data_IF_240826864991
#
_entry.id   IF_240826864991
#
_cell.length_a   1.000
_cell.length_b   1.000
_cell.length_c   1.000
_cell.angle_alpha   90.00
_cell.angle_beta   90.00
_cell.angle_gamma   90.00
#
_symmetry.space_group_name_H-M   'P 1'
#
loop_
_entity.id
_entity.type
_entity.pdbx_description
1 polymer ?
#
# COMPACT_ATOMS: atom_id res chain seq x y z
N UNK A 1 20.50 35.66 22.91
CA UNK A 1 19.47 35.59 21.51
C UNK A 1 20.74 36.02 20.05
N UNK A 2 21.91 37.25 20.64
CA UNK A 2 22.41 37.39 19.87
C UNK A 2 23.48 36.37 19.45
N UNK A 3 24.04 35.74 20.07
CA UNK A 3 25.09 34.94 19.93
C UNK A 3 24.52 33.48 19.06
N UNK A 4 23.15 33.04 18.76
CA UNK A 4 22.46 32.27 17.87
C UNK A 4 22.43 33.29 17.12
N UNK A 5 22.17 34.21 16.57
CA UNK A 5 21.89 34.84 15.40
C UNK A 5 23.38 34.75 14.62
N UNK A 6 24.71 35.05 15.76
CA UNK A 6 25.84 35.65 15.03
C UNK A 6 26.09 34.12 14.29
N UNK A 7 25.39 33.09 15.08
CA UNK A 7 26.49 31.58 14.53
C UNK A 7 25.57 31.28 13.71
N UNK A 8 24.24 31.52 13.76
CA UNK A 8 23.68 31.22 12.31
C UNK A 8 23.74 32.11 10.76
N UNK A 9 24.65 32.99 10.84
CA UNK A 9 24.88 34.00 9.90
C UNK A 9 26.33 33.01 9.67
N UNK A 10 27.27 32.46 10.66
CA UNK A 10 28.28 32.50 10.61
C UNK A 10 28.58 30.91 9.45
N UNK A 11 27.08 29.63 10.01
CA UNK A 11 27.14 28.90 9.25
C UNK A 11 26.18 29.59 7.12
N UNK A 12 25.26 30.24 7.59
CA UNK A 12 24.68 30.39 6.43
C UNK A 12 26.10 31.12 5.45
N UNK A 13 27.10 31.75 6.16
CA UNK A 13 28.08 32.21 4.95
C UNK A 13 29.20 30.95 4.26
N UNK A 14 28.95 29.90 4.53
CA UNK A 14 29.73 29.00 4.50
C UNK A 14 29.83 27.98 3.54
N UNK A 15 29.25 28.57 2.65
CA UNK A 15 28.85 27.24 1.49
C UNK A 15 28.56 28.40 0.01
N UNK A 16 29.64 28.91 -0.43
CA UNK A 16 29.23 29.06 -1.97
C UNK A 16 29.90 28.33 -2.96
N UNK A 17 29.75 27.24 -3.39
CA UNK A 17 29.67 26.30 -4.22
C UNK A 17 30.55 26.37 -5.40
N UNK A 18 31.31 28.31 -5.27
CA UNK A 18 31.95 28.24 -6.61
C UNK A 18 33.18 28.57 -5.70
N UNK A 19 33.60 28.58 -4.33
CA UNK A 19 34.52 28.82 -3.88
C UNK A 19 36.02 28.01 -3.88
N UNK A 20 36.96 28.42 -4.20
CA UNK A 20 37.85 27.72 -4.61
C UNK A 20 38.21 26.73 -3.30
N UNK A 21 38.02 25.30 -3.24
CA UNK A 21 37.90 24.22 -2.41
C UNK A 21 36.70 23.90 -2.07
N UNK A 22 35.88 24.16 -2.46
CA UNK A 22 34.22 23.45 -1.86
C UNK A 22 33.90 21.99 -2.37
N UNK A 23 34.05 22.22 -3.81
CA UNK A 23 34.03 20.61 -4.45
C UNK A 23 35.49 19.22 -3.82
N UNK A 24 36.33 19.89 -3.09
CA UNK A 24 37.27 18.91 -2.36
C UNK A 24 36.33 18.87 -1.13
N UNK A 25 36.47 19.76 -0.25
CA UNK A 25 35.52 19.54 1.48
C UNK A 25 34.57 18.70 1.02
N UNK A 26 33.25 18.81 0.29
CA UNK A 26 32.19 17.90 -0.30
C UNK A 26 32.73 16.79 -0.49
N UNK A 27 33.46 16.30 -1.36
CA UNK A 27 33.69 14.67 -2.00
C UNK A 27 34.83 14.44 -0.52
N UNK A 28 35.48 15.20 0.41
CA UNK A 28 36.19 14.60 1.82
C UNK A 28 34.75 14.45 2.67
N UNK A 29 34.31 15.27 2.82
CA UNK A 29 32.72 14.67 3.82
C UNK A 29 31.77 14.05 3.59
N UNK A 30 31.77 13.29 2.28
CA UNK A 30 30.71 11.95 1.39
C UNK A 30 31.74 10.94 1.98
N UNK A 31 33.18 10.78 2.31
CA UNK A 31 33.82 9.49 2.79
C UNK A 31 33.63 8.98 3.97
N UNK A 32 33.02 9.62 4.59
CA UNK A 32 32.72 9.00 5.84
C UNK A 32 30.98 8.35 5.81
N UNK A 33 30.17 9.03 5.02
CA UNK A 33 29.06 8.68 5.05
C UNK A 33 28.98 7.15 3.82
N UNK A 34 30.15 7.39 3.34
CA UNK A 34 29.98 6.31 2.11
C UNK A 34 30.97 4.80 2.35
N UNK A 35 31.90 5.08 3.70
CA UNK A 35 32.21 3.90 4.39
C UNK A 35 31.12 3.83 5.23
N UNK A 36 30.19 4.21 6.21
CA UNK A 36 29.20 3.69 6.64
C UNK A 36 28.34 2.59 5.75
N UNK A 37 28.12 2.43 4.27
CA UNK A 37 27.43 1.70 3.26
C UNK A 37 27.85 0.33 3.44
N UNK A 38 29.15 0.04 4.04
CA UNK A 38 29.69 -1.29 4.25
C UNK A 38 28.99 -2.09 5.16
N UNK A 39 28.27 -1.25 6.41
CA UNK A 39 26.94 -1.86 6.72
C UNK A 39 25.82 -2.65 5.98
N UNK A 40 25.75 -1.64 5.34
CA UNK A 40 24.59 -2.05 4.29
C UNK A 40 24.94 -3.50 2.77
N UNK A 41 26.38 -3.72 3.10
CA UNK A 41 26.94 -4.36 2.05
C UNK A 41 26.94 -5.84 2.99
N UNK A 42 27.03 -5.63 4.19
CA UNK A 42 27.07 -6.72 5.42
C UNK A 42 25.19 -7.35 5.29
N UNK A 43 24.46 -6.57 5.53
CA UNK A 43 23.33 -6.78 4.84
C UNK A 43 22.63 -7.70 3.50
N UNK A 44 23.49 -6.73 2.21
CA UNK A 44 23.54 -7.47 0.74
C UNK A 44 24.13 -9.16 1.18
N UNK A 45 25.45 -9.07 1.54
CA UNK A 45 25.72 -10.37 1.76
C UNK A 45 25.25 -11.63 2.32
N UNK A 46 24.38 -11.11 3.93
CA UNK A 46 24.05 -12.11 4.59
C UNK A 46 22.20 -12.28 3.76
N UNK A 47 21.36 -11.52 2.49
CA UNK A 47 20.46 -11.65 2.14
C UNK A 47 21.02 -12.55 0.43
N UNK A 48 22.39 -12.50 0.27
CA UNK A 48 22.88 -13.49 -0.62
C UNK A 48 23.06 -14.93 -0.02
N UNK A 49 23.45 -15.16 1.37
CA UNK A 49 23.67 -16.12 1.77
C UNK A 49 22.20 -17.11 2.17
N UNK A 50 20.90 -15.68 2.41
CA UNK A 50 19.42 -16.72 2.86
C UNK A 50 18.83 -16.55 1.59
N UNK A 51 19.41 -16.13 0.41
CA UNK A 51 18.43 -16.31 -1.01
C UNK A 51 17.21 -15.63 -1.17
N UNK A 52 17.27 -14.43 -0.85
CA UNK A 52 16.48 -13.48 -0.71
C UNK A 52 15.90 -12.85 -1.55
N UNK A 53 17.19 -12.77 -2.90
CA UNK A 53 16.90 -12.52 -4.22
C UNK A 53 16.49 -10.58 -3.99
N UNK A 54 15.99 -10.24 -3.12
CA UNK A 54 16.33 -8.77 -2.91
C UNK A 54 17.90 -7.73 -2.88
N UNK A 55 18.73 -8.47 -3.25
CA UNK A 55 20.06 -7.96 -3.59
C UNK A 55 20.29 -6.91 -4.23
N UNK A 56 19.62 -6.74 -5.62
CA UNK A 56 19.60 -5.71 -6.88
C UNK A 56 18.72 -4.67 -6.38
N UNK A 57 17.38 -5.05 -5.75
CA UNK A 57 16.62 -4.02 -5.21
C UNK A 57 17.26 -2.95 -4.18
N UNK A 58 17.84 -3.52 -2.98
CA UNK A 58 18.67 -2.99 -1.69
C UNK A 58 19.63 -2.19 -2.81
N UNK A 59 20.84 -2.58 -3.55
CA UNK A 59 22.15 -2.04 -3.75
C UNK A 59 21.55 -1.45 -4.65
N UNK A 60 20.52 -1.18 -5.32
CA UNK A 60 19.69 0.47 -6.15
C UNK A 60 18.84 1.03 -5.02
N UNK A 61 18.47 0.84 -4.34
CA UNK A 61 17.61 1.27 -3.15
C UNK A 61 18.56 2.32 -2.37
N UNK A 62 20.00 1.79 -2.15
CA UNK A 62 20.97 2.47 -1.50
C UNK A 62 21.71 3.37 -2.00
N UNK A 63 22.06 2.96 -3.61
CA UNK A 63 22.55 3.73 -4.35
C UNK A 63 21.54 4.80 -4.92
N UNK A 64 20.97 4.38 -4.69
CA UNK A 64 19.58 6.14 -5.23
C UNK A 64 19.19 7.02 -3.66
N UNK A 65 19.44 6.56 -2.55
CA UNK A 65 19.08 7.18 -1.64
C UNK A 65 20.19 7.97 -1.35
N UNK A 66 21.55 7.25 -1.81
CA UNK A 66 22.19 8.09 -1.43
C UNK A 66 22.65 9.23 -2.25
N UNK A 67 22.50 9.05 -3.65
CA UNK A 67 22.63 10.25 -4.71
C UNK A 67 21.32 11.01 -4.47
N UNK A 68 20.05 10.82 -3.86
CA UNK A 68 18.82 11.49 -3.72
C UNK A 68 19.37 12.24 -2.46
N UNK A 69 19.89 11.54 -1.27
CA UNK A 69 20.37 12.65 0.02
C UNK A 69 21.63 14.05 -0.44
N UNK A 70 22.33 13.40 -1.48
CA UNK A 70 23.34 14.49 -1.93
C UNK A 70 22.64 15.55 -2.76
N UNK A 71 21.95 15.47 -3.47
CA UNK A 71 21.18 16.72 -4.56
C UNK A 71 20.29 17.37 -3.54
N UNK A 72 19.16 16.47 -2.71
CA UNK A 72 18.64 16.92 -1.85
C UNK A 72 19.43 18.20 -0.91
N UNK A 73 20.50 17.85 -0.67
CA UNK A 73 21.36 18.84 0.15
C UNK A 73 21.45 20.27 0.20
N UNK A 74 21.84 19.93 -1.32
CA UNK A 74 22.54 20.94 -2.16
C UNK A 74 20.58 22.36 -2.17
N UNK A 75 19.90 21.33 -2.81
CA UNK A 75 18.59 21.99 -3.14
C UNK A 75 18.02 22.88 -1.72
N UNK A 76 18.31 22.06 -0.56
CA UNK A 76 17.57 22.28 0.69
C UNK A 76 18.34 23.79 1.37
N UNK A 77 19.74 23.99 0.74
CA UNK A 77 20.76 25.10 1.05
C UNK A 77 20.28 26.30 0.15
N UNK A 78 19.94 25.88 -1.27
CA UNK A 78 19.28 27.20 -1.88
C UNK A 78 18.04 27.73 -1.34
N UNK A 79 17.18 27.16 -0.78
CA UNK A 79 15.63 27.50 -0.86
C UNK A 79 15.76 28.38 0.64
N UNK A 80 16.56 27.53 1.80
CA UNK A 80 17.06 28.34 3.02
C UNK A 80 17.71 29.58 3.11
N UNK A 81 18.21 29.88 2.25
CA UNK A 81 19.01 31.27 1.37
C UNK A 81 17.77 32.07 1.06
N UNK A 82 16.78 31.55 0.34
CA UNK A 82 15.61 32.25 -0.43
C UNK A 82 14.27 32.43 1.13
N UNK A 83 13.97 34.10 0.87
CA UNK A 83 12.99 34.23 1.85
C UNK A 83 11.17 34.21 1.36
N UNK A 84 11.44 33.41 -0.30
CA UNK A 84 9.89 33.76 -0.67
C UNK A 84 8.84 32.91 -0.30
N UNK A 85 8.43 32.67 0.13
CA UNK A 85 6.97 32.15 0.32
C UNK A 85 6.74 30.97 -0.16
N UNK A 86 6.98 31.41 -2.04
CA UNK A 86 7.18 30.71 -3.12
C UNK A 86 7.47 29.17 -3.02
N UNK A 87 8.84 29.56 -2.60
CA UNK A 87 9.71 28.03 -2.55
C UNK A 87 8.68 26.74 -1.86
N UNK A 88 8.61 27.62 -0.48
CA UNK A 88 8.20 26.71 0.63
C UNK A 88 7.25 25.77 -0.23
N UNK A 89 6.34 26.63 -1.00
CA UNK A 89 5.22 26.00 -1.40
C UNK A 89 5.41 24.82 -2.36
N UNK A 90 6.68 25.11 -3.49
CA UNK A 90 6.88 24.40 -4.56
C UNK A 90 7.53 23.31 -4.02
N UNK A 91 8.22 23.48 -2.98
CA UNK A 91 9.24 22.67 -2.04
C UNK A 91 7.79 21.52 -1.60
N UNK A 92 6.80 21.79 -1.21
CA UNK A 92 6.07 21.31 -0.66
C UNK A 92 4.58 20.46 -1.39
N UNK A 93 4.72 20.75 -2.18
CA UNK A 93 3.84 20.12 -3.44
C UNK A 93 4.90 19.09 -4.17
N UNK A 94 6.11 19.38 -4.22
CA UNK A 94 6.79 18.95 -5.14
C UNK A 94 7.10 17.32 -4.11
N UNK A 95 7.32 17.09 -2.67
CA UNK A 95 6.82 16.35 -1.73
C UNK A 95 6.05 15.79 -2.21
N UNK A 96 4.85 16.06 -2.05
CA UNK A 96 3.29 16.08 -1.69
C UNK A 96 3.11 14.89 -3.00
N UNK A 97 3.88 15.72 -4.57
CA UNK A 97 3.71 14.83 -5.51
C UNK A 97 4.27 13.68 -5.98
N UNK A 98 5.72 13.47 -5.09
CA UNK A 98 6.56 12.44 -5.29
C UNK A 98 5.95 11.61 -4.11
N UNK A 99 5.55 11.65 -3.21
CA UNK A 99 4.42 11.00 -1.80
C UNK A 99 3.17 10.42 -2.29
N UNK A 100 2.47 11.09 -3.31
CA UNK A 100 1.01 10.52 -3.93
C UNK A 100 1.70 9.14 -5.18
N UNK A 101 2.38 9.55 -5.57
CA UNK A 101 3.14 8.57 -6.67
C UNK A 101 3.41 7.49 -6.07
N UNK A 102 4.58 7.46 -4.90
CA UNK A 102 4.89 6.43 -4.50
C UNK A 102 4.09 5.48 -3.44
N UNK A 103 3.20 6.33 -3.03
CA UNK A 103 1.88 5.56 -2.25
C UNK A 103 1.17 4.66 -2.85
N UNK A 104 0.72 5.51 -4.24
CA UNK A 104 0.02 4.66 -5.56
C UNK A 104 0.18 3.84 -5.95
N UNK A 105 2.00 3.76 -6.24
CA UNK A 105 2.37 2.87 -6.61
C UNK A 105 2.40 1.24 -5.56
N UNK A 106 2.48 1.82 -4.87
CA UNK A 106 2.26 0.06 -3.41
C UNK A 106 1.07 -0.29 -3.82
N UNK A 107 0.13 0.44 -4.48
CA UNK A 107 -0.86 -0.37 -4.89
C UNK A 107 -1.44 -0.61 -6.11
N UNK A 108 -0.40 -0.94 -6.97
CA UNK A 108 -0.66 -0.95 -8.66
C UNK A 108 -2.02 -1.32 -8.88
N UNK A 109 -2.74 -2.09 -8.26
CA UNK A 109 -4.08 -2.69 -8.84
C UNK A 109 -4.94 -1.95 -8.05
N UNK A 110 -4.92 -0.87 -7.91
CA UNK A 110 -6.15 0.11 -7.37
C UNK A 110 -6.65 0.98 -8.43
N UNK A 111 -7.19 1.00 -9.31
CA UNK A 111 -7.87 1.87 -10.42
C UNK A 111 -7.52 3.33 -10.06
N UNK A 112 -7.04 4.27 -10.78
CA UNK A 112 -6.62 5.41 -10.51
C UNK A 112 -5.94 5.82 -8.88
N UNK A 113 -4.97 4.86 -8.60
CA UNK A 113 -4.37 5.09 -7.12
C UNK A 113 -3.39 6.32 -6.62
N UNK A 114 -2.41 6.53 -7.75
CA UNK A 114 -1.66 7.37 -7.52
C UNK A 114 -2.72 8.68 -7.82
N UNK A 115 -3.34 9.14 -8.44
CA UNK A 115 -4.44 10.05 -7.95
C UNK A 115 -5.29 10.35 -6.61
N UNK A 116 -5.47 8.87 -5.97
CA UNK A 116 -6.53 9.32 -5.04
C UNK A 116 -5.45 9.15 -4.08
N UNK A 117 -4.40 8.65 -3.65
CA UNK A 117 -3.01 9.15 -3.25
C UNK A 117 -2.88 10.08 -3.32
N UNK A 118 -2.83 10.99 -4.36
CA UNK A 118 -1.66 12.27 -4.38
C UNK A 118 -3.19 13.40 -3.54
N UNK A 119 -4.20 13.38 -3.63
CA UNK A 119 -5.39 14.21 -3.10
C UNK A 119 -5.38 14.27 -2.43
N UNK A 120 -5.48 12.68 -1.64
CA UNK A 120 -5.95 12.49 0.13
C UNK A 120 -4.40 12.77 0.75
N UNK A 121 -3.52 12.69 0.39
CA UNK A 121 -2.03 13.35 0.92
C UNK A 121 -1.81 14.80 0.79
N UNK A 122 -2.29 15.44 -0.58
CA UNK A 122 -2.41 16.62 -0.44
C UNK A 122 -3.25 17.54 0.31
N UNK A 123 -4.59 17.27 0.26
CA UNK A 123 -6.49 17.71 1.20
C UNK A 123 -5.45 17.46 2.85
N UNK A 124 -5.39 16.17 2.91
CA UNK A 124 -4.94 16.26 4.54
C UNK A 124 -3.91 16.45 5.25
N UNK A 125 -2.29 16.67 4.56
CA UNK A 125 -1.36 17.50 4.63
C UNK A 125 -1.73 19.19 4.84
N UNK A 126 -2.55 19.63 4.06
CA UNK A 126 -2.96 21.01 3.69
C UNK A 126 -3.70 21.40 4.61
N UNK A 127 -4.77 20.66 5.75
CA UNK A 127 -5.61 20.99 6.66
C UNK A 127 -4.58 21.11 7.68
N UNK A 128 -3.63 19.99 8.03
CA UNK A 128 -2.69 20.14 9.49
C UNK A 128 -1.63 20.99 9.33
N UNK A 129 -1.59 21.49 8.23
CA UNK A 129 0.06 22.57 7.72
C UNK A 129 -1.10 24.27 7.89
N UNK A 130 -2.25 24.00 7.36
CA UNK A 130 -2.98 25.40 7.41
C UNK A 130 -3.18 25.10 9.24
N UNK A 131 -3.29 24.73 9.80
CA UNK A 131 -3.79 24.46 11.07
C UNK A 131 -2.60 25.01 12.06
N UNK A 132 -0.91 24.33 11.59
CA UNK A 132 0.37 24.53 12.06
C UNK A 132 0.13 26.19 12.55
N UNK A 133 0.27 26.67 10.68
CA UNK A 133 0.53 27.93 10.35
C UNK A 133 -0.89 28.99 11.34
N UNK A 134 -2.09 28.46 11.33
CA UNK A 134 -3.14 28.98 12.16
C UNK A 134 -2.92 29.71 13.45
N UNK A 135 -2.31 28.64 14.42
CA UNK A 135 -1.72 28.04 15.24
C UNK A 135 -0.33 28.82 16.22
N UNK A 136 -0.22 29.32 14.98
CA UNK A 136 1.47 29.93 15.13
C UNK A 136 2.47 29.12 16.06
N UNK A 137 2.78 28.14 15.85
CA UNK A 137 3.40 27.33 16.45
C UNK A 137 4.85 27.14 16.62
N UNK A 138 4.75 27.54 14.98
CA UNK A 138 6.43 27.81 14.54
C UNK A 138 6.78 28.80 13.46
N UNK A 139 7.26 29.64 13.59
CA UNK A 139 7.69 30.79 12.67
C UNK A 139 7.65 29.94 11.16
N UNK A 140 6.63 30.58 10.40
CA UNK A 140 6.68 30.41 8.96
C UNK A 140 8.12 30.90 7.94
N UNK A 141 9.32 29.81 8.35
CA UNK A 141 10.39 29.32 7.41
C UNK A 141 10.43 28.44 7.20
N UNK A 142 11.26 28.57 5.94
CA UNK A 142 11.49 27.20 5.34
C UNK A 142 12.33 26.34 6.03
N UNK A 143 13.18 26.44 7.08
CA UNK A 143 13.80 25.56 7.93
C UNK A 143 12.86 24.47 8.78
N UNK A 144 11.89 25.35 9.05
CA UNK A 144 10.93 24.55 10.10
C UNK A 144 9.72 23.87 9.24
N UNK A 145 9.47 24.77 8.28
CA UNK A 145 8.12 24.22 7.80
C UNK A 145 8.54 23.16 6.78
N UNK A 146 9.92 22.71 6.12
CA UNK A 146 10.25 21.87 4.86
C UNK A 146 10.33 20.35 5.70
N UNK A 147 10.85 20.34 7.03
CA UNK A 147 11.61 19.55 7.66
C UNK A 147 9.87 18.98 8.35
N UNK A 148 9.27 19.59 8.99
CA UNK A 148 7.98 19.19 9.60
C UNK A 148 6.82 19.01 8.43
N UNK A 149 6.87 19.48 7.08
CA UNK A 149 5.96 18.84 6.07
C UNK A 149 6.28 17.80 5.39
N UNK A 150 7.76 17.18 5.25
CA UNK A 150 8.79 16.46 5.01
C UNK A 150 8.17 15.03 5.40
N UNK A 151 8.25 15.17 6.91
CA UNK A 151 7.94 14.07 8.09
C UNK A 151 6.21 13.62 7.92
N UNK A 152 5.37 15.01 7.78
CA UNK A 152 4.04 14.77 7.38
C UNK A 152 3.56 14.05 6.43
N UNK A 153 4.32 14.21 5.19
CA UNK A 153 4.06 13.77 3.76
C UNK A 153 4.54 12.22 4.12
N UNK A 154 6.03 12.21 4.18
CA UNK A 154 6.42 11.02 4.44
C UNK A 154 5.51 9.77 5.15
N UNK A 155 4.65 10.32 6.80
CA UNK A 155 3.91 9.20 7.38
C UNK A 155 3.03 9.00 6.35
N UNK A 156 2.06 9.93 5.92
CA UNK A 156 1.02 10.50 5.02
C UNK A 156 1.24 9.22 4.05
N UNK A 157 2.26 9.40 3.27
CA UNK A 157 2.59 8.26 2.48
C UNK A 157 3.08 7.01 2.47
N UNK A 158 3.17 6.29 3.44
CA UNK A 158 3.39 5.39 4.09
C UNK A 158 1.60 4.51 4.30
N UNK A 159 1.53 5.40 5.40
CA UNK A 159 -0.03 5.24 5.84
C UNK A 159 -1.14 4.82 4.79
N UNK A 160 -1.61 6.14 3.54
CA UNK A 160 -1.79 6.03 2.53
C UNK A 160 -1.75 4.56 1.82
N UNK A 161 -0.32 4.51 1.49
CA UNK A 161 -0.21 2.74 0.82
C UNK A 161 -0.34 1.91 1.58
N UNK A 162 0.18 1.72 2.62
CA UNK A 162 -0.95 0.33 3.57
C UNK A 162 -2.11 0.19 2.99
N UNK A 163 -2.71 1.54 3.80
CA UNK A 163 -4.66 1.16 3.90
C UNK A 163 -4.82 1.26 2.39
N UNK A 164 -4.64 1.48 1.39
CA UNK A 164 -5.15 0.92 -0.11
C UNK A 164 -4.98 -0.07 -0.46
N UNK A 165 -3.39 -0.75 -0.35
CA UNK A 165 -3.31 -1.88 -0.13
C UNK A 165 -3.82 -3.02 0.27
N UNK A 166 -4.09 -2.76 1.84
CA UNK A 166 -4.48 -3.41 2.61
C UNK A 166 -6.22 -3.86 2.49
N UNK A 167 -6.47 -2.63 2.11
CA UNK A 167 -8.25 -2.77 1.87
C UNK A 167 -8.30 -3.24 0.98
N UNK A 168 -7.95 -3.14 -0.46
CA UNK A 168 -7.83 -4.39 -1.57
C UNK A 168 -7.62 -5.44 -1.12
N UNK A 169 -6.64 -6.15 -0.74
CA UNK A 169 -6.43 -7.60 -0.60
C UNK A 169 -7.58 -8.08 0.63
N UNK A 170 -7.64 -7.07 1.82
CA UNK A 170 -9.16 -7.39 2.45
C UNK A 170 -10.40 -7.66 1.96
N UNK A 171 -10.90 -6.62 1.24
CA UNK A 171 -12.08 -6.66 0.07
C UNK A 171 -12.15 -8.06 -0.67
N UNK A 172 -10.87 -8.41 -1.46
CA UNK A 172 -10.39 -9.34 -2.71
C UNK A 172 -10.54 -10.86 -1.94
N UNK A 173 -10.08 -10.76 -0.57
CA UNK A 173 -10.12 -12.48 0.36
C UNK A 173 -11.27 -12.08 0.80
N UNK A 174 -12.26 -11.34 0.98
CA UNK A 174 -13.52 -11.63 1.77
C UNK A 174 -14.58 -11.30 0.87
N UNK A 175 -14.31 -11.66 -0.53
CA UNK A 175 -14.72 -11.70 -1.64
C UNK A 175 -16.95 -11.65 -1.59
N UNK A 176 -16.53 -12.69 -1.00
CA UNK A 176 -18.14 -13.72 -0.92
C UNK A 176 -19.17 -12.78 0.41
N UNK A 177 -18.53 -12.55 1.27
CA UNK A 177 -19.00 -11.61 2.65
C UNK A 177 -19.32 -10.34 2.26
N UNK A 178 -18.90 -9.75 1.30
CA UNK A 178 -19.40 -8.03 0.22
C UNK A 178 -20.43 -8.79 -0.52
N UNK A 179 -19.98 -9.12 -1.96
CA UNK A 179 -21.52 -9.61 -2.32
C UNK A 179 -22.47 -10.63 -1.80
N UNK A 180 -22.54 -11.26 -0.61
CA UNK A 180 -23.89 -10.84 0.28
C UNK A 180 -24.51 -10.43 1.03
N UNK A 181 -23.79 -9.70 1.51
CA UNK A 181 -24.32 -8.39 1.98
C UNK A 181 -24.56 -7.39 1.21
N UNK A 182 -24.09 -7.20 -0.24
CA UNK A 182 -24.99 -6.46 -1.13
C UNK A 182 -25.78 -6.95 -1.90
N UNK A 183 -26.08 -8.03 -1.92
CA UNK A 183 -27.22 -9.47 -2.12
C UNK A 183 -28.44 -8.94 -1.25
N UNK A 184 -28.44 -9.19 0.07
CA UNK A 184 -28.99 -8.71 0.83
C UNK A 184 -29.64 -7.37 1.12
N UNK A 185 -29.28 -6.41 0.11
CA UNK A 185 -29.52 -4.69 -0.40
C UNK A 185 -28.66 -3.90 0.75
N UNK A 186 -27.61 -5.01 1.74
CA UNK A 186 -26.92 -3.85 2.29
C UNK A 186 -26.10 -2.44 1.43
N UNK A 187 -25.80 -1.31 1.61
CA UNK A 187 -25.10 -0.60 0.89
C UNK A 187 -23.78 -0.66 0.97
N UNK A 188 -23.02 -0.32 -0.10
CA UNK A 188 -21.64 -0.92 -0.35
C UNK A 188 -20.66 -0.16 0.88
N UNK A 189 -21.19 0.79 1.46
CA UNK A 189 -20.47 1.12 2.47
C UNK A 189 -20.79 0.32 3.35
N UNK A 190 -21.75 -0.16 4.34
CA UNK A 190 -22.16 -0.90 5.19
C UNK A 190 -21.21 -2.61 4.73
N UNK A 191 -21.17 -2.92 3.65
CA UNK A 191 -21.21 -4.41 3.35
C UNK A 191 -19.14 -3.81 3.29
N UNK A 192 -18.37 -3.25 3.19
CA UNK A 192 -17.14 -2.97 3.42
C UNK A 192 -16.76 -2.82 5.00
N UNK A 193 -17.71 -1.99 5.78
CA UNK A 193 -17.10 -1.40 7.16
C UNK A 193 -15.94 -2.12 7.80
N UNK A 194 -16.19 -3.36 7.77
CA UNK A 194 -15.06 -3.99 8.69
C UNK A 194 -13.83 -3.94 8.28
N UNK A 195 -13.62 -4.34 6.71
CA UNK A 195 -12.53 -4.12 6.12
C UNK A 195 -11.95 -3.25 6.06
N UNK A 196 -12.57 -1.94 6.01
CA UNK A 196 -12.13 -0.35 6.21
C UNK A 196 -11.41 -0.50 7.58
N UNK A 197 -12.21 -0.75 8.64
CA UNK A 197 -11.78 -0.38 10.20
C UNK A 197 -10.56 -1.40 10.07
N UNK A 198 -10.33 -2.75 9.71
CA UNK A 198 -9.44 -3.58 10.01
C UNK A 198 -8.10 -2.68 9.36
N UNK A 199 -8.22 -2.58 8.05
CA UNK A 199 -7.38 -1.40 7.33
C UNK A 199 -6.26 -0.57 7.79
N UNK A 200 -7.48 0.27 8.16
CA UNK A 200 -7.38 1.30 8.81
C UNK A 200 -6.68 1.40 10.23
N UNK A 201 -6.77 0.33 10.93
CA UNK A 201 -5.93 -0.02 12.05
C UNK A 201 -4.07 -0.24 12.05
N UNK A 202 -4.43 -1.53 10.98
CA UNK A 202 -2.90 -2.02 10.22
C UNK A 202 -2.49 -0.55 9.50
N UNK A 203 -2.96 0.30 9.19
CA UNK A 203 -2.59 1.43 8.91
C UNK A 203 -1.59 2.15 9.54
N UNK A 204 -2.84 2.48 10.77
CA UNK A 204 -2.43 3.35 11.36
C UNK A 204 -1.12 2.94 12.80
N UNK A 205 -0.89 1.14 12.55
CA UNK A 205 -0.05 1.00 13.89
C UNK A 205 1.40 1.52 14.11
N UNK A 206 1.61 1.93 12.82
CA UNK A 206 3.43 2.19 13.14
C UNK A 206 3.18 3.73 13.68
N UNK A 207 2.13 4.57 13.27
CA UNK A 207 2.31 5.88 13.73
C UNK A 207 2.31 5.67 15.44
N UNK A 208 1.67 4.76 15.73
CA UNK A 208 0.88 4.55 17.05
C UNK A 208 1.88 4.02 17.76
N UNK A 209 2.79 2.96 17.39
CA UNK A 209 3.68 2.42 18.10
C UNK A 209 4.90 3.13 18.15
N UNK A 210 5.58 3.99 17.26
CA UNK A 210 6.12 5.35 17.35
C UNK A 210 6.12 5.89 18.36
N UNK A 211 4.44 6.55 18.58
CA UNK A 211 3.88 7.67 19.31
C UNK A 211 4.81 7.34 21.17
N UNK A 212 4.31 5.83 20.94
CA UNK A 212 4.19 4.89 22.63
C UNK A 212 5.52 4.82 22.61
N UNK A 213 6.55 5.10 21.71
CA UNK A 213 8.16 4.49 22.30
C UNK A 213 9.08 5.88 22.22
N UNK A 214 8.42 6.83 21.45
CA UNK A 214 9.24 8.26 21.20
C UNK A 214 9.60 9.23 22.62
N UNK A 215 10.65 9.46 22.59
CA UNK A 215 11.56 10.25 24.43
C UNK A 215 11.90 8.96 24.79
N UNK A 216 11.36 7.85 24.88
CA UNK A 216 11.70 6.67 25.90
C UNK A 216 12.82 5.49 25.01
N UNK A 217 12.71 5.20 24.01
CA UNK A 217 14.09 4.05 23.06
C UNK A 217 14.85 4.76 21.98
N UNK A 218 13.94 5.91 21.86
CA UNK A 218 14.47 6.69 20.35
C UNK A 218 13.89 7.98 20.70
N UNK A 219 15.62 8.51 20.16
CA UNK A 219 14.73 10.53 20.46
C UNK A 219 14.69 10.60 18.91
N UNK A 220 13.81 11.83 18.47
CA UNK A 220 13.39 11.81 17.05
C UNK A 220 14.47 12.81 16.13
N UNK A 221 15.24 12.16 15.36
CA UNK A 221 16.41 12.98 14.59
C UNK A 221 15.85 14.73 14.63
N UNK A 222 14.93 15.13 14.24
CA UNK A 222 14.81 16.64 14.60
C UNK A 222 15.03 17.07 15.66
N UNK A 223 14.42 16.48 17.19
CA UNK A 223 15.02 16.25 18.55
C UNK A 223 16.14 16.46 18.82
N UNK A 224 16.68 15.35 18.28
CA UNK A 224 18.22 15.00 18.06
C UNK A 224 19.05 16.00 17.59
N UNK A 225 18.73 16.80 16.56
CA UNK A 225 19.52 17.51 15.57
C UNK A 225 19.40 19.07 16.53
N UNK A 226 18.36 19.39 17.20
CA UNK A 226 18.50 20.79 18.01
C UNK A 226 18.93 20.73 18.53
N UNK A 227 18.83 19.53 19.94
CA UNK A 227 19.75 19.23 21.05
C UNK A 227 21.17 19.36 20.71
N UNK A 228 21.58 18.77 19.42
CA UNK A 228 22.89 18.52 19.29
C UNK A 228 23.77 20.24 18.58
N UNK A 229 22.41 21.10 17.76
CA UNK A 229 22.64 22.22 17.63
C UNK A 229 22.41 23.11 18.84
N UNK A 230 22.55 22.54 20.13
CA UNK A 230 22.59 23.71 21.19
C UNK A 230 21.59 24.64 21.79
N UNK A 231 20.45 24.19 21.03
CA UNK A 231 18.79 24.45 21.49
C UNK A 231 18.74 23.59 23.08
N UNK A 232 18.02 24.21 23.89
CA UNK A 232 17.49 23.92 25.03
C UNK A 232 16.62 22.58 24.94
N UNK A 233 16.72 21.63 25.56
CA UNK A 233 15.98 20.12 25.60
C UNK A 233 15.11 20.16 25.71
N UNK A 234 13.85 20.99 26.94
CA UNK A 234 12.92 21.60 26.91
C UNK A 234 12.15 21.89 25.69
N UNK A 235 12.84 23.33 25.16
CA UNK A 235 12.55 23.37 23.80
C UNK A 235 12.05 22.27 22.70
N UNK A 236 13.19 21.60 22.79
CA UNK A 236 13.39 20.05 21.93
C UNK A 236 11.86 19.24 21.85
N UNK A 237 11.43 19.26 23.22
CA UNK A 237 10.88 18.62 23.55
C UNK A 237 9.33 18.92 23.02
N UNK A 238 8.92 20.41 23.88
CA UNK A 238 7.64 20.61 23.07
C UNK A 238 7.54 20.60 21.94
N UNK A 239 8.32 20.89 21.12
CA UNK A 239 8.39 20.84 19.30
C UNK A 239 8.26 19.56 18.73
N UNK A 240 8.47 18.98 19.74
CA UNK A 240 8.17 17.30 19.15
C UNK A 240 7.19 16.54 19.79
N UNK A 241 6.65 16.92 20.50
CA UNK A 241 5.00 16.97 21.20
C UNK A 241 4.38 17.13 20.05
N UNK A 242 4.38 18.59 19.61
CA UNK A 242 3.77 19.48 18.38
C UNK A 242 3.34 18.76 17.18
N UNK A 243 4.83 18.04 16.84
CA UNK A 243 5.04 17.14 15.35
C UNK A 243 4.43 16.19 15.79
N UNK A 244 4.51 15.66 16.73
CA UNK A 244 3.59 14.19 17.08
C UNK A 244 2.23 14.20 17.05
N UNK A 245 1.44 15.53 17.86
CA UNK A 245 0.07 14.99 17.50
C UNK A 245 -0.22 15.45 16.42
N UNK A 246 0.58 16.33 15.41
CA UNK A 246 0.36 16.74 13.69
C UNK A 246 0.33 15.40 13.08
N UNK A 247 1.37 14.81 13.80
CA UNK A 247 1.29 13.30 12.56
C UNK A 247 0.45 12.22 12.80
N UNK A 248 0.11 12.01 13.58
CA UNK A 248 -1.31 11.17 14.19
C UNK A 248 -2.32 11.69 13.59
N UNK A 249 -3.30 13.16 13.65
CA UNK A 249 -3.91 14.11 13.51
C UNK A 249 -3.75 13.59 11.83
N UNK A 250 -2.63 13.56 11.53
CA UNK A 250 -2.47 14.20 9.65
C UNK A 250 -2.98 12.34 9.36
N UNK A 251 -1.97 11.90 9.92
CA UNK A 251 -2.54 10.12 9.17
C UNK A 251 -3.93 9.97 9.57
N UNK A 252 -4.23 10.21 10.88
CA UNK A 252 -5.68 9.41 10.57
C UNK A 252 -6.95 10.29 9.49
N UNK A 253 -6.74 11.60 9.12
CA UNK A 253 -7.38 12.57 8.34
C UNK A 253 -7.34 11.66 6.93
N UNK A 254 -5.90 11.24 6.60
CA UNK A 254 -5.76 10.68 5.17
C UNK A 254 -6.07 9.16 5.16
N UNK A 255 -6.07 8.39 6.56
CA UNK A 255 -6.38 7.47 5.75
C UNK A 255 -8.29 7.11 6.03
N UNK A 256 -8.54 7.76 6.84
CA UNK A 256 -10.06 7.93 6.39
C UNK A 256 -10.47 8.48 5.24
N UNK A 257 -9.78 9.50 4.40
CA UNK A 257 -10.02 10.03 3.11
C UNK A 257 -10.12 9.03 1.82
N UNK A 258 -8.53 8.16 2.07
CA UNK A 258 -8.46 7.41 1.20
C UNK A 258 -8.99 5.97 1.20
N UNK A 259 -9.46 5.66 2.72
CA UNK A 259 -10.81 4.49 2.86
C UNK A 259 -12.02 5.15 2.35
N UNK A 260 -12.25 6.49 2.33
CA UNK A 260 -13.44 6.68 1.72
C UNK A 260 -13.64 6.97 0.02
N UNK A 261 -12.25 7.51 -0.58
CA UNK A 261 -12.00 7.39 -1.75
C UNK A 261 -12.02 6.18 -2.67
N UNK A 262 -11.63 4.87 -1.97
CA UNK A 262 -10.97 3.82 -1.82
C UNK A 262 -12.74 2.88 -2.03
N UNK A 263 -13.42 3.13 -0.85
CA UNK A 263 -14.84 2.81 -1.01
C UNK A 263 -15.51 2.64 -1.84
N UNK A 264 -15.63 4.22 -2.62
CA UNK A 264 -16.52 4.85 -3.08
C UNK A 264 -16.59 3.63 -4.86
N UNK A 265 -18.49 3.00 -4.65
CA UNK A 265 -18.19 2.29 -5.03
C UNK A 265 -19.05 2.52 -6.44
N UNK A 266 -19.32 3.72 -7.74
CA UNK A 266 -20.29 3.78 -8.34
C UNK A 266 -19.27 3.31 -9.39
N UNK A 267 -18.12 3.19 -8.92
CA UNK A 267 -17.49 2.63 -10.90
C UNK A 267 -17.53 0.94 -10.39
N UNK A 268 -17.64 0.51 -9.07
CA UNK A 268 -18.14 -0.70 -9.41
C UNK A 268 -19.61 -1.28 -9.76
N UNK A 269 -19.98 -0.32 -9.31
CA UNK A 269 -21.48 -0.33 -9.31
C UNK A 269 -22.04 -0.35 -10.59
N UNK A 270 -21.16 0.88 -11.55
CA UNK A 270 -21.74 1.29 -12.84
C UNK A 270 -21.06 -0.22 -13.73
N UNK A 271 -20.14 -0.90 -13.19
CA UNK A 271 -19.78 -2.03 -14.04
C UNK A 271 -20.38 -3.36 -13.84
N UNK A 272 -21.58 -3.52 -12.68
CA UNK A 272 -22.18 -4.40 -12.64
C UNK A 272 -23.83 -4.41 -12.99
N UNK A 273 -23.94 -3.48 -13.71
CA UNK A 273 -25.41 -3.00 -14.50
C UNK A 273 -25.22 -3.50 -15.94
N UNK A 274 -25.78 -4.25 -16.09
CA UNK A 274 -26.08 -4.74 -17.89
C UNK A 274 -25.92 -3.72 -18.71
N UNK A 275 -25.32 -2.86 -19.59
CA UNK A 275 -25.76 -1.63 -20.56
C UNK A 275 -27.11 -2.45 -21.35
N UNK A 276 -28.35 -1.44 -21.54
CA UNK A 276 -29.42 -2.15 -21.94
C UNK A 276 -29.61 -2.77 -23.20
N UNK A 277 -27.70 -2.33 -23.50
CA UNK A 277 -27.73 -3.23 -25.06
C UNK A 277 -27.04 -4.93 -24.88
N UNK A 278 -26.95 -4.90 -24.10
CA UNK A 278 -26.35 -6.33 -23.74
C UNK A 278 -27.53 -7.27 -23.27
N UNK A 279 -28.75 -7.14 -22.49
CA UNK A 279 -30.14 -8.02 -22.03
C UNK A 279 -30.92 -7.57 -23.82
N UNK A 280 -31.39 -9.13 -24.21
CA UNK A 280 -31.98 -9.29 -25.75
C UNK A 280 -33.32 -8.82 -24.54
N UNK A 281 -33.96 -7.98 -25.66
CA UNK A 281 -35.56 -7.73 -25.29
C UNK A 281 -36.40 -8.85 -25.05
N UNK A 282 -37.34 -9.32 -23.88
CA UNK A 282 -38.09 -10.15 -23.85
C UNK A 282 -39.38 -10.40 -24.18
N UNK A 283 -39.12 -11.16 -25.77
CA UNK A 283 -40.27 -11.14 -26.59
C UNK A 283 -40.24 -10.83 -27.74
N UNK A 284 -38.80 -10.97 -27.95
CA UNK A 284 -39.27 -11.04 -29.45
C UNK A 284 -38.55 -12.52 -30.32
N UNK A 285 -39.82 -12.79 -31.01
CA UNK A 285 -39.92 -14.21 -31.53
C UNK A 285 -38.58 -14.81 -32.57
N UNK A 286 -37.72 -15.62 -31.73
CA UNK A 286 -36.63 -16.19 -32.58
C UNK A 286 -37.02 -17.32 -33.85
N UNK A 287 -37.20 -16.66 -35.08
CA UNK A 287 -37.29 -17.27 -36.26
C UNK A 287 -36.05 -18.37 -35.99
N UNK A 288 -36.07 -19.36 -36.61
CA UNK A 288 -35.31 -20.50 -36.80
C UNK A 288 -33.55 -20.18 -36.85
N UNK A 289 -32.87 -21.03 -36.47
CA UNK A 289 -31.22 -20.90 -36.09
C UNK A 289 -31.27 -20.84 -37.75
N UNK A 290 -30.91 -20.32 -38.89
CA UNK A 290 -30.18 -19.77 -39.08
C UNK A 290 -29.33 -18.44 -39.79
N UNK A 291 -27.67 -19.16 -39.40
CA UNK A 291 -26.69 -18.07 -40.39
C UNK A 291 -26.72 -16.40 -39.79
N UNK A 292 -26.33 -15.70 -38.04
CA UNK A 292 -26.13 -14.87 -37.77
C UNK A 292 -24.37 -15.54 -38.08
N UNK A 293 -23.69 -14.35 -38.51
CA UNK A 293 -21.87 -15.08 -38.49
C UNK A 293 -21.33 -14.36 -36.86
N UNK A 294 -21.09 -15.07 -36.30
CA UNK A 294 -20.39 -15.01 -35.47
C UNK A 294 -19.66 -13.48 -34.88
N UNK A 295 -19.92 -12.70 -34.62
CA UNK A 295 -19.58 -11.52 -34.00
C UNK A 295 -19.19 -12.16 -32.48
N UNK A 296 -18.29 -12.72 -32.10
CA UNK A 296 -17.64 -12.73 -31.08
C UNK A 296 -17.21 -11.71 -30.15
N UNK A 297 -17.87 -10.53 -29.96
CA UNK A 297 -18.00 -9.79 -29.21
C UNK A 297 -16.62 -10.34 -27.72
N UNK A 298 -15.52 -10.46 -27.85
CA UNK A 298 -14.62 -10.69 -27.27
C UNK A 298 -15.29 -9.83 -25.33
N UNK A 299 -15.91 -10.43 -24.94
CA UNK A 299 -16.30 -9.85 -23.78
C UNK A 299 -15.14 -9.65 -22.99
N UNK A 300 -15.46 -8.10 -22.07
CA UNK A 300 -14.79 -8.14 -21.04
C UNK A 300 -13.90 -8.52 -20.14
N UNK A 301 -12.63 -9.04 -20.33
CA UNK A 301 -12.63 -10.41 -19.27
C UNK A 301 -12.71 -9.44 -17.67
N UNK A 302 -12.73 -8.12 -17.71
CA UNK A 302 -12.98 -7.96 -16.42
C UNK A 302 -14.62 -7.86 -15.75
N UNK A 303 -15.50 -8.29 -16.85
CA UNK A 303 -17.09 -8.57 -16.78
C UNK A 303 -17.47 -9.49 -15.92
N UNK A 304 -17.85 -9.51 -14.70
CA UNK A 304 -18.71 -10.48 -13.53
C UNK A 304 -19.59 -11.00 -14.08
N UNK A 305 -19.40 -12.58 -14.41
CA UNK A 305 -20.33 -13.23 -14.57
C UNK A 305 -21.04 -14.02 -13.29
N UNK A 306 -22.66 -13.21 -13.12
CA UNK A 306 -23.47 -13.32 -12.32
C UNK A 306 -24.60 -14.68 -11.92
N UNK A 307 -24.37 -14.65 -13.09
CA UNK A 307 -25.52 -15.81 -13.53
C UNK A 307 -25.73 -16.98 -12.55
N UNK A 308 -24.30 -17.84 -11.99
CA UNK A 308 -24.70 -18.46 -11.54
C UNK A 308 -25.43 -18.21 -9.77
N UNK A 309 -25.24 -17.29 -9.52
CA UNK A 309 -25.39 -16.80 -7.91
C UNK A 309 -27.08 -16.51 -8.36
N UNK A 310 -27.60 -16.01 -9.47
CA UNK A 310 -28.87 -15.60 -9.59
C UNK A 310 -29.66 -16.75 -9.60
N UNK A 311 -28.95 -17.56 -10.57
CA UNK A 311 -29.63 -19.40 -10.79
C UNK A 311 -30.12 -20.08 -9.44
N UNK A 312 -28.75 -19.50 -8.38
CA UNK A 312 -28.67 -20.47 -7.34
C UNK A 312 -30.35 -20.01 -6.42
N UNK A 313 -29.90 -18.32 -6.02
CA UNK A 313 -31.42 -17.66 -5.57
C UNK A 313 -32.75 -17.88 -6.13
N UNK A 314 -32.52 -18.08 -7.32
CA UNK A 314 -34.24 -18.47 -7.83
C UNK A 314 -34.30 -20.08 -8.01
N UNK A 315 -33.29 -21.07 -7.99
CA UNK A 315 -34.08 -22.08 -7.33
C UNK A 315 -33.75 -22.50 -5.94
N UNK A 316 -33.15 -21.68 -4.82
CA UNK A 316 -33.67 -21.84 -3.55
C UNK A 316 -35.09 -20.83 -3.01
N UNK A 317 -35.35 -19.98 -4.05
CA UNK A 317 -36.69 -19.03 -4.16
C UNK A 317 -37.65 -20.43 -4.38
N UNK A 318 -37.51 -20.73 -5.74
CA UNK A 318 -38.77 -21.56 -6.33
C UNK A 318 -38.59 -23.22 -5.58
N UNK A 319 -37.60 -23.51 -4.83
CA UNK A 319 -38.23 -24.73 -3.63
C UNK A 319 -38.84 -24.35 -2.48
N UNK A 320 -38.37 -22.87 -2.25
CA UNK A 320 -39.34 -22.07 -1.35
C UNK A 320 -40.77 -22.24 -1.43
N UNK A 321 -41.06 -21.95 -2.71
CA UNK A 321 -42.56 -21.67 -3.04
C UNK A 321 -43.67 -22.62 -3.53
N UNK A 322 -42.62 -24.15 -4.24
CA UNK A 322 -43.22 -25.39 -4.54
C UNK A 322 -41.97 -26.84 -4.21
N UNK A 323 -42.61 -27.25 -3.57
CA UNK A 323 -41.80 -28.35 -3.38
C UNK A 323 -42.03 -29.66 -4.40
N UNK A 324 -42.81 -29.24 -5.43
CA UNK A 324 -43.33 -30.21 -6.79
C UNK A 324 -43.07 -29.99 -8.41
N UNK A 325 -42.75 -28.64 -8.48
CA UNK A 325 -43.01 -28.35 -9.66
C UNK A 325 -41.17 -27.71 -9.96
N UNK A 326 -40.31 -28.16 -9.64
CA UNK A 326 -38.83 -27.75 -9.78
C UNK A 326 -38.24 -28.72 -10.81
N UNK A 327 -38.34 -29.91 -11.16
CA UNK A 327 -37.60 -30.52 -11.84
C UNK A 327 -37.39 -30.12 -13.34
N UNK A 328 -38.79 -30.32 -13.57
CA UNK A 328 -38.96 -30.14 -14.97
C UNK A 328 -38.89 -28.51 -15.56
N UNK A 329 -39.03 -27.75 -15.35
CA UNK A 329 -38.62 -26.01 -15.58
C UNK A 329 -37.10 -25.84 -15.41
N UNK A 330 -36.35 -26.31 -14.17
CA UNK A 330 -35.18 -26.96 -13.98
C UNK A 330 -33.94 -27.02 -15.23
N UNK A 331 -35.08 -28.47 -15.58
CA UNK A 331 -33.90 -29.31 -17.36
C UNK A 331 -34.33 -28.32 -18.04
N UNK A 332 -35.09 -27.58 -18.24
CA UNK A 332 -35.47 -27.03 -19.40
C UNK A 332 -34.45 -25.56 -19.45
N UNK A 333 -33.98 -24.93 -18.44
CA UNK A 333 -33.19 -24.19 -18.01
C UNK A 333 -31.74 -24.03 -18.18
N UNK A 334 -31.24 -25.53 -18.14
CA UNK A 334 -30.33 -26.46 -18.20
C UNK A 334 -29.99 -26.83 -19.29
N UNK A 335 -30.91 -27.00 -20.40
CA UNK A 335 -30.63 -27.58 -21.76
C UNK A 335 -30.26 -25.92 -22.68
N UNK A 336 -30.72 -24.47 -22.31
CA UNK A 336 -30.03 -23.45 -22.39
C UNK A 336 -28.63 -22.94 -22.62
N UNK A 337 -28.06 -24.07 -22.03
CA UNK A 337 -26.67 -23.29 -21.90
C UNK A 337 -25.49 -23.11 -22.91
N UNK A 338 -25.33 -22.45 -23.30
CA UNK A 338 -24.17 -22.31 -24.66
C UNK A 338 -23.01 -22.63 -23.18
N UNK A 339 -22.66 -23.67 -24.37
CA UNK A 339 -21.48 -24.77 -23.53
C UNK A 339 -20.04 -23.65 -23.40
N UNK A 340 -19.78 -23.10 -22.13
CA UNK A 340 -18.88 -22.69 -22.47
C UNK A 340 -17.53 -23.07 -22.58
N UNK A 341 -16.46 -23.12 -23.54
CA UNK A 341 -14.63 -23.69 -23.45
C UNK A 341 -14.29 -23.22 -21.98
N UNK A 342 -13.90 -24.28 -21.22
CA UNK A 342 -13.36 -24.65 -20.44
C UNK A 342 -11.96 -23.46 -20.27
N UNK A 343 -11.34 -22.73 -19.57
CA UNK A 343 -10.44 -21.52 -19.83
C UNK A 343 -9.65 -22.27 -19.50
N UNK A 344 -8.59 -23.15 -20.57
CA UNK A 344 -7.53 -24.36 -20.35
C UNK A 344 -6.35 -23.21 -20.09
N UNK A 345 -5.73 -23.63 -18.49
CA UNK A 345 -4.42 -23.35 -18.44
C UNK A 345 -3.39 -23.52 -19.36
N UNK A 346 -3.08 -22.63 -20.27
CA UNK A 346 -2.21 -23.09 -21.65
C UNK A 346 -0.68 -23.10 -20.85
N UNK A 347 0.01 -22.50 -19.51
CA UNK A 347 0.78 -22.95 -18.99
C UNK A 347 0.94 -24.26 -17.99
N UNK A 348 -0.40 -24.44 -17.66
CA UNK A 348 -0.14 -26.12 -16.67
C UNK A 348 -0.31 -27.09 -18.00
N UNK A 349 0.17 -26.98 -19.45
CA UNK A 349 0.49 -28.51 -20.18
C UNK A 349 2.01 -28.42 -19.90
N UNK A 350 2.07 -29.92 -19.82
CA UNK A 350 3.30 -31.11 -19.49
C UNK A 350 4.05 -30.41 -18.00
N UNK A 351 3.06 -30.97 -17.58
CA UNK A 351 3.36 -31.02 -15.89
C UNK A 351 4.12 -30.10 -15.01
N UNK A 352 4.44 -28.71 -15.64
CA UNK A 352 5.06 -27.69 -15.15
C UNK A 352 4.06 -27.50 -13.74
N UNK A 353 2.98 -27.86 -13.48
CA UNK A 353 2.30 -27.59 -12.38
C UNK A 353 1.60 -28.83 -11.66
N UNK A 354 1.86 -28.70 -10.33
CA UNK A 354 1.77 -29.65 -9.67
C UNK A 354 0.04 -30.20 -10.03
N UNK A 355 -0.55 -31.01 -9.75
CA UNK A 355 -2.15 -30.95 -9.59
C UNK A 355 -2.19 -32.29 -8.90
N UNK A 356 -3.02 -31.78 -7.35
CA UNK A 356 -3.40 -32.50 -6.54
C UNK A 356 -4.78 -33.45 -7.35
N UNK A 357 -4.16 -35.00 -8.57
CA UNK A 357 -5.05 -35.79 -8.71
C UNK A 357 -5.07 -37.30 -8.41
N UNK A 358 -6.23 -37.67 -7.77
CA UNK A 358 -5.73 -39.60 -7.47
C UNK A 358 -5.31 -39.74 -8.93
N UNK A 359 -4.37 -40.59 -8.88
CA UNK A 359 -3.96 -41.08 -10.17
C UNK A 359 -4.71 -42.90 -9.81
N UNK A 360 -5.67 -43.75 -10.69
CA UNK A 360 -5.89 -44.57 -9.96
C UNK A 360 -5.09 -46.04 -9.89
N UNK A 361 -3.61 -46.05 -10.73
CA UNK A 361 -2.95 -47.07 -10.76
C UNK A 361 -1.80 -46.80 -9.93
N UNK A 362 -1.88 -45.89 -8.94
CA UNK A 362 -0.60 -45.58 -8.07
C UNK A 362 -1.73 -45.86 -7.03
N UNK A 363 -2.63 -46.02 -6.36
CA UNK A 363 -3.63 -45.74 -5.45
C UNK A 363 -3.45 -47.44 -5.22
N UNK A 364 -3.10 -47.51 -3.86
CA UNK A 364 -2.29 -48.74 -3.01
C UNK A 364 -1.30 -49.64 -3.82
N UNK A 365 -0.49 -48.58 -4.22
CA UNK A 365 1.10 -49.32 -4.91
C UNK A 365 1.91 -50.03 -3.72
N UNK A 366 1.90 -49.23 -3.02
CA UNK A 366 2.56 -49.70 -1.61
C UNK A 366 1.86 -49.70 -0.16
N UNK A 367 2.08 -50.58 0.76
CA UNK A 367 1.33 -50.73 1.87
C UNK A 367 2.17 -49.94 2.65
N UNK A 368 2.13 -48.66 3.89
CA UNK A 368 2.65 -48.28 4.50
C UNK A 368 3.45 -49.65 5.29
N UNK A 369 4.87 -49.39 5.49
CA UNK A 369 5.86 -50.33 6.45
C UNK A 369 6.52 -49.61 7.87
N UNK A 370 5.85 -49.60 8.88
CA UNK A 370 5.78 -49.11 10.08
C UNK A 370 7.61 -48.56 9.56
N UNK A 371 7.92 -47.76 10.16
CA UNK A 371 9.92 -46.92 10.06
C UNK A 371 9.52 -47.45 11.49
N UNK A 372 10.39 -48.25 12.34
CA UNK A 372 10.98 -48.26 13.27
C UNK A 372 12.42 -47.08 13.65
N UNK A 373 11.66 -45.77 14.26
CA UNK A 373 12.52 -44.56 14.38
C UNK A 373 12.90 -44.99 15.52
N UNK A 374 14.08 -44.75 15.63
CA UNK A 374 15.15 -44.73 16.48
C UNK A 374 14.57 -43.81 17.73
N UNK A 375 14.39 -44.17 19.28
CA UNK A 375 14.00 -43.28 20.45
C UNK A 375 14.81 -42.15 20.45
N UNK A 376 15.70 -41.55 20.39
CA UNK A 376 16.50 -40.64 19.98
C UNK A 376 16.13 -39.70 18.88
N UNK A 377 15.52 -39.77 17.79
CA UNK A 377 14.91 -39.13 16.54
C UNK A 377 14.26 -37.92 17.33
N UNK A 378 13.41 -37.98 17.94
CA UNK A 378 12.38 -36.77 18.48
C UNK A 378 13.43 -36.10 19.51
N UNK A 379 14.26 -35.94 20.32
CA UNK A 379 15.02 -35.34 20.87
C UNK A 379 16.51 -34.76 20.15
N UNK A 380 16.24 -35.52 18.98
CA UNK A 380 17.51 -34.87 18.24
C UNK A 380 16.78 -33.62 17.25
N UNK A 381 15.71 -33.61 16.87
CA UNK A 381 14.65 -32.66 16.21
C UNK A 381 14.30 -31.44 17.23
N UNK A 382 14.32 -31.87 18.37
CA UNK A 382 13.89 -30.57 19.18
C UNK A 382 15.26 -29.87 19.64
N UNK A 383 16.51 -30.28 19.43
CA UNK A 383 17.53 -29.57 20.00
C UNK A 383 18.42 -29.02 18.72
N UNK A 384 17.70 -29.66 17.30
CA UNK A 384 18.38 -29.38 15.95
C UNK A 384 19.06 -27.93 15.70
N UNK A 385 18.08 -26.79 16.08
CA UNK A 385 18.31 -25.31 16.16
C UNK A 385 18.43 -24.29 16.91
N UNK A 386 18.35 -25.01 18.65
CA UNK A 386 18.89 -24.66 19.55
C UNK A 386 17.44 -24.25 20.56
N UNK A 387 17.33 -24.52 21.66
CA UNK A 387 16.35 -24.01 22.53
C UNK A 387 17.35 -22.64 23.03
N UNK A 388 16.92 -21.46 22.74
CA UNK A 388 17.46 -20.31 23.74
C UNK A 388 17.73 -20.89 25.42
N UNK A 389 18.68 -20.55 26.32
CA UNK A 389 18.79 -20.90 27.51
C UNK A 389 17.43 -19.58 28.02
#
# INVERSE_FOLDING_TARGET
MEHAAAFLELVAKQVDPGAPGFWRDFLVGMLKPAAATAVVAMAVALSFSQRLGLEGEMLYAIARAFLQLSVIGFVLQFIFTQKNALWILLSYLFMVTVAGYTAGQRAKQVPRGKYIACVSILVGTAITMFLLVMLNVFPFTPRYIIPVAGMMVGNAMTVTGVTMKKLREDVKIQRNLVETALALGATPRQATLQQVKRSLVIALSPVIDNAKTVGLIALPGAMTGLIMGGASPLEAIQLQIVVMNMLMGASTNISDQVAGYTRDPGKMINRMYLTKSAVGEFGEDVGEPGAAEGHVVEGDPELIDDSEFYHQLLKEFLESCDRGASESAFYALRKQQVKKRKLVDRRASKSRKIRYHVHEKITNFMAPVPMALSPMAPKLFENLFGTSN
#
